data_IF_385578790709
#
_entry.id   IF_385578790709
#
_cell.length_a   1.000
_cell.length_b   1.000
_cell.length_c   1.000
_cell.angle_alpha   90.00
_cell.angle_beta   90.00
_cell.angle_gamma   90.00
#
_symmetry.space_group_name_H-M   'P 1'
#
loop_
_entity.id
_entity.type
_entity.pdbx_description
1 polymer ?
#
# COMPACT_ATOMS: atom_id res chain seq x y z
N UNK A 1 -70.97 15.48 12.17
CA UNK A 1 -70.18 17.03 11.88
C UNK A 1 -68.45 16.33 12.14
N UNK A 2 -67.73 15.72 11.18
CA UNK A 2 -66.46 15.81 11.64
C UNK A 2 -65.49 16.62 10.93
N UNK A 3 -64.49 17.05 11.54
CA UNK A 3 -62.86 17.88 10.95
C UNK A 3 -62.18 17.73 11.86
N UNK A 4 -61.44 16.54 11.15
CA UNK A 4 -59.74 16.10 11.21
C UNK A 4 -59.05 16.83 10.19
N UNK A 5 -57.81 17.20 10.68
CA UNK A 5 -57.09 17.44 9.66
C UNK A 5 -57.13 19.17 9.73
N UNK A 6 -55.83 19.97 10.02
CA UNK A 6 -54.28 19.65 9.69
C UNK A 6 -53.75 20.20 11.17
N UNK A 7 -52.84 19.49 11.65
CA UNK A 7 -51.53 19.94 12.52
C UNK A 7 -50.95 20.07 11.08
N UNK A 8 -49.50 20.76 11.12
CA UNK A 8 -48.59 21.01 10.14
C UNK A 8 -47.81 20.22 10.91
N UNK A 9 -47.89 19.40 9.97
CA UNK A 9 -46.66 18.06 9.95
C UNK A 9 -45.72 18.80 9.35
N UNK A 10 -44.72 19.20 10.72
CA UNK A 10 -43.47 19.75 10.43
C UNK A 10 -42.47 18.91 10.56
N UNK A 11 -42.41 18.20 8.65
CA UNK A 11 -41.13 17.80 8.29
C UNK A 11 -40.42 17.65 8.93
N UNK A 12 -39.78 16.70 9.96
CA UNK A 12 -38.54 16.13 10.16
C UNK A 12 -37.80 16.06 8.81
N UNK A 13 -37.16 16.66 8.25
CA UNK A 13 -35.91 16.43 7.28
C UNK A 13 -34.82 16.13 8.41
N UNK A 14 -34.94 14.85 8.58
CA UNK A 14 -33.67 14.54 9.47
C UNK A 14 -32.32 15.12 7.93
N UNK A 15 -32.09 16.14 7.85
CA UNK A 15 -31.17 16.52 7.22
C UNK A 15 -30.09 15.98 7.93
N UNK A 16 -29.37 14.61 7.45
CA UNK A 16 -28.02 14.50 7.75
C UNK A 16 -26.90 15.62 7.49
N UNK A 17 -26.54 16.33 8.41
CA UNK A 17 -25.54 17.61 8.08
C UNK A 17 -24.03 17.26 7.81
N UNK A 18 -24.22 16.48 6.54
CA UNK A 18 -22.91 16.67 6.40
C UNK A 18 -21.81 17.77 6.31
N UNK A 19 -21.26 17.80 7.54
CA UNK A 19 -20.67 19.15 7.90
C UNK A 19 -19.73 18.92 6.92
N UNK A 20 -20.11 20.35 6.30
CA UNK A 20 -19.28 20.63 4.76
C UNK A 20 -17.54 20.18 4.71
N UNK A 21 -17.35 19.14 4.28
CA UNK A 21 -15.69 18.80 3.79
C UNK A 21 -14.82 19.37 3.31
N UNK A 22 -14.05 20.29 4.18
CA UNK A 22 -13.44 21.35 3.67
C UNK A 22 -12.39 20.80 2.49
N UNK A 23 -12.01 21.92 1.62
CA UNK A 23 -11.08 21.15 0.43
C UNK A 23 -10.18 20.51 1.06
N UNK A 24 -9.27 20.84 2.27
CA UNK A 24 -8.14 20.45 2.98
C UNK A 24 -8.30 19.54 3.31
N UNK A 25 -10.13 18.38 4.03
CA UNK A 25 -9.97 17.40 4.44
C UNK A 25 -9.91 16.47 3.25
N UNK A 26 -10.80 16.83 2.18
CA UNK A 26 -10.91 15.94 0.53
C UNK A 26 -9.41 16.07 0.34
N UNK A 27 -8.42 16.58 0.41
CA UNK A 27 -6.92 16.79 0.16
C UNK A 27 -6.16 15.40 0.86
N UNK A 28 -6.74 15.77 1.91
CA UNK A 28 -5.92 14.69 3.16
C UNK A 28 -6.20 13.20 3.10
N UNK A 29 -7.75 13.01 2.80
CA UNK A 29 -8.20 11.75 2.09
C UNK A 29 -7.57 11.26 1.14
N UNK A 30 -7.28 11.94 0.23
CA UNK A 30 -7.09 12.02 -0.96
C UNK A 30 -5.41 11.45 -0.49
N UNK A 31 -4.89 12.16 -0.03
CA UNK A 31 -3.31 11.64 0.03
C UNK A 31 -3.30 10.21 1.37
N UNK A 32 -3.91 10.25 2.02
CA UNK A 32 -4.47 8.72 2.84
C UNK A 32 -4.45 7.87 2.13
N UNK A 33 -5.54 7.83 1.20
CA UNK A 33 -5.47 6.31 0.38
C UNK A 33 -4.23 6.18 -0.59
N UNK A 34 -3.62 6.95 -1.59
CA UNK A 34 -2.65 7.09 -1.91
C UNK A 34 -1.07 6.01 -1.00
N UNK A 35 -1.28 6.88 0.29
CA UNK A 35 -0.40 6.12 0.91
C UNK A 35 -0.54 4.73 1.54
N UNK A 36 -2.28 4.71 1.86
CA UNK A 36 -2.37 3.16 2.03
C UNK A 36 -1.99 2.40 1.36
N UNK A 37 -2.51 2.77 -0.27
CA UNK A 37 -2.27 1.91 -1.30
C UNK A 37 -0.72 1.17 -1.31
N UNK A 38 0.41 2.52 -1.21
CA UNK A 38 1.59 2.15 -1.25
C UNK A 38 2.29 1.60 -0.14
N UNK A 39 1.57 1.85 0.66
CA UNK A 39 2.54 0.93 2.10
C UNK A 39 1.97 -0.59 1.78
N UNK A 40 1.04 -0.73 1.23
CA UNK A 40 0.35 -1.99 1.15
C UNK A 40 1.37 -2.88 -0.01
N UNK A 41 1.37 -1.99 -1.37
CA UNK A 41 2.67 -2.45 -2.24
C UNK A 41 3.64 -2.76 -1.61
N UNK A 42 4.37 -2.20 -0.35
CA UNK A 42 5.49 -2.18 -0.07
C UNK A 42 5.26 -3.23 0.53
N UNK A 43 4.35 -3.78 1.53
CA UNK A 43 4.37 -4.96 2.61
C UNK A 43 4.51 -6.22 1.72
N UNK A 44 3.58 -6.11 0.20
CA UNK A 44 3.40 -7.67 -0.31
C UNK A 44 4.79 -7.25 -1.25
N UNK A 45 5.71 -6.65 -1.65
CA UNK A 45 6.95 -6.59 -2.25
C UNK A 45 8.27 -7.14 -0.86
N UNK A 46 7.68 -6.36 0.16
CA UNK A 46 8.75 -6.84 1.60
C UNK A 46 8.71 -8.54 1.83
N UNK A 47 7.54 -9.06 1.81
CA UNK A 47 6.87 -10.59 1.60
C UNK A 47 7.30 -11.52 0.31
N UNK A 48 6.86 -10.90 -0.14
CA UNK A 48 7.62 -11.51 -1.55
C UNK A 48 9.02 -11.79 -1.66
N UNK A 49 9.96 -10.70 -1.38
CA UNK A 49 11.23 -11.04 -1.28
C UNK A 49 11.81 -11.25 -0.14
N UNK A 50 10.92 -12.10 1.27
CA UNK A 50 11.17 -13.15 2.16
C UNK A 50 10.88 -14.42 1.96
N UNK A 51 10.23 -14.27 0.70
CA UNK A 51 10.23 -16.23 0.24
C UNK A 51 11.63 -16.56 -0.49
N UNK A 52 12.07 -17.85 0.30
CA UNK A 52 13.14 -18.38 -0.24
C UNK A 52 13.39 -18.74 -1.61
N UNK A 53 12.34 -18.94 -2.05
CA UNK A 53 12.76 -19.34 -3.93
C UNK A 53 13.14 -18.23 -4.25
N UNK A 54 12.33 -16.93 -4.06
CA UNK A 54 12.84 -15.46 -4.76
C UNK A 54 13.86 -15.06 -4.60
N UNK A 55 14.13 -15.07 -3.18
CA UNK A 55 15.63 -15.12 -2.97
C UNK A 55 16.88 -15.74 -3.80
N UNK A 56 16.38 -16.98 -3.97
CA UNK A 56 17.48 -18.68 -4.75
C UNK A 56 17.05 -17.42 -5.95
N UNK A 57 16.18 -17.33 -6.69
CA UNK A 57 15.95 -16.84 -8.30
C UNK A 57 16.63 -15.78 -8.26
N UNK A 58 16.85 -14.88 -7.29
CA UNK A 58 17.52 -13.21 -7.68
C UNK A 58 18.92 -13.83 -7.68
N UNK A 59 19.40 -14.35 -6.22
CA UNK A 59 20.36 -15.13 -6.50
C UNK A 59 21.05 -15.90 -7.90
N UNK A 60 20.53 -16.35 -8.07
CA UNK A 60 21.27 -17.26 -9.51
C UNK A 60 21.10 -16.36 -11.04
N UNK A 61 20.09 -15.36 -10.68
CA UNK A 61 20.19 -14.01 -11.96
C UNK A 61 21.30 -13.02 -11.90
N UNK A 62 21.29 -12.78 -10.34
CA UNK A 62 22.87 -11.74 -10.19
C UNK A 62 24.03 -12.38 -9.97
N UNK A 63 24.07 -13.61 -9.39
CA UNK A 63 25.48 -14.16 -9.67
C UNK A 63 25.55 -15.44 -10.56
N UNK A 64 24.81 -16.31 -10.75
CA UNK A 64 25.04 -17.36 -11.88
C UNK A 64 24.59 -16.85 -12.96
N UNK A 65 23.94 -16.21 -13.09
CA UNK A 65 23.54 -16.15 -14.57
C UNK A 65 24.60 -14.78 -15.34
N UNK A 66 25.71 -14.44 -15.26
CA UNK A 66 26.78 -14.03 -15.15
C UNK A 66 28.43 -14.40 -15.15
N UNK A 67 28.11 -15.64 -15.35
CA UNK A 67 29.36 -16.50 -15.56
C UNK A 67 29.63 -16.63 -17.46
N UNK A 68 30.03 -14.66 -17.63
CA UNK A 68 31.48 -14.64 -18.63
C UNK A 68 32.45 -15.10 -18.11
N UNK A 69 32.57 -16.29 -19.39
CA UNK A 69 33.91 -16.68 -19.30
C UNK A 69 35.14 -16.05 -19.79
N UNK A 70 35.68 -15.04 -18.36
CA UNK A 70 37.21 -14.68 -18.54
C UNK A 70 37.67 -15.46 -17.77
N UNK A 71 38.39 -16.18 -18.03
CA UNK A 71 39.65 -16.62 -18.12
C UNK A 71 40.67 -15.89 -17.27
N UNK A 72 40.64 -16.25 -16.00
CA UNK A 72 42.06 -15.98 -15.40
C UNK A 72 41.65 -14.42 -14.77
N UNK A 73 40.81 -14.46 -13.31
CA UNK A 73 42.01 -13.66 -11.95
C UNK A 73 41.10 -13.09 -11.21
N UNK A 74 40.95 -13.52 -9.78
CA UNK A 74 40.56 -13.54 -9.00
C UNK A 74 39.54 -12.51 -8.48
N UNK A 75 38.52 -12.64 -7.84
CA UNK A 75 38.44 -11.58 -6.39
C UNK A 75 37.30 -12.83 -5.79
N UNK A 76 37.65 -13.04 -4.83
CA UNK A 76 36.65 -13.78 -3.60
C UNK A 76 36.14 -12.79 -3.25
N UNK A 77 34.79 -12.31 -3.57
CA UNK A 77 34.35 -11.65 -3.00
C UNK A 77 33.10 -12.35 -2.16
N UNK A 78 33.76 -12.17 -0.52
CA UNK A 78 33.30 -12.94 0.54
C UNK A 78 32.24 -11.99 0.99
N UNK A 79 30.85 -12.43 0.25
CA UNK A 79 29.42 -12.00 1.00
C UNK A 79 28.83 -12.49 2.24
N UNK A 80 30.01 -12.88 2.69
CA UNK A 80 29.58 -12.89 4.71
C UNK A 80 29.71 -11.97 5.25
N UNK A 81 28.27 -11.10 5.15
CA UNK A 81 28.08 -10.18 5.95
C UNK A 81 27.40 -10.61 7.60
N UNK A 82 28.48 -11.07 8.30
CA UNK A 82 28.03 -11.42 9.77
C UNK A 82 26.78 -10.38 10.42
N UNK A 83 25.58 -10.91 10.38
CA UNK A 83 24.96 -10.53 10.99
C UNK A 83 25.00 -10.42 12.62
N UNK A 84 25.57 -9.75 13.46
CA UNK A 84 25.64 -10.41 14.83
C UNK A 84 24.33 -8.78 15.21
#
# INVERSE_FOLDING_TARGET
>A
MGQLCCFPFSREEAKISKKPIGFRDLINEALRRERMGLKSKVKQIKELLLKPETQARIRRELFEGRSVNNSNQGNQVDFGATLT
#
